data_IF_961309836603
#
_entry.id   IF_961309836603
#
_cell.length_a   1.000
_cell.length_b   1.000
_cell.length_c   1.000
_cell.angle_alpha   90.00
_cell.angle_beta   90.00
_cell.angle_gamma   90.00
#
_symmetry.space_group_name_H-M   'P 1'
#
loop_
_entity.id
_entity.type
_entity.pdbx_description
1 polymer ?
#
# COMPACT_ATOMS: atom_id res chain seq x y z
N UNK A 1 31.25 28.97 9.52
CA UNK A 1 29.50 28.09 10.23
C UNK A 1 28.73 27.55 9.61
N UNK A 2 29.09 25.65 9.39
CA UNK A 2 28.60 24.98 8.65
C UNK A 2 27.36 24.61 9.43
N UNK A 3 26.26 25.17 8.91
CA UNK A 3 25.19 24.36 9.22
C UNK A 3 24.88 22.99 9.15
N UNK A 4 25.16 21.59 9.62
CA UNK A 4 24.37 20.48 8.98
C UNK A 4 22.90 19.98 8.73
N UNK A 5 21.82 20.22 8.19
CA UNK A 5 20.60 19.79 8.25
C UNK A 5 20.50 18.73 9.36
N UNK A 6 19.53 18.76 9.98
CA UNK A 6 19.03 18.13 10.77
C UNK A 6 18.48 16.39 10.23
N UNK A 7 19.27 15.61 11.13
CA UNK A 7 19.15 13.97 10.79
C UNK A 7 17.30 13.70 11.20
N UNK A 8 16.52 13.47 9.72
CA UNK A 8 16.09 13.11 9.66
C UNK A 8 15.33 11.55 10.59
N UNK A 9 14.84 11.12 11.57
CA UNK A 9 14.65 9.84 12.06
C UNK A 9 13.66 9.22 11.60
N UNK A 10 14.53 7.66 11.42
CA UNK A 10 14.25 6.72 10.59
C UNK A 10 12.65 6.38 11.26
N UNK A 11 11.76 5.60 10.35
CA UNK A 11 10.82 5.27 10.80
C UNK A 11 10.80 3.86 11.49
N UNK A 12 10.09 3.60 12.68
CA UNK A 12 10.16 2.29 13.40
C UNK A 12 9.94 1.34 12.87
N UNK A 13 9.22 0.93 11.27
CA UNK A 13 9.58 0.35 10.52
C UNK A 13 9.93 -0.78 10.21
N UNK A 14 11.59 0.45 10.06
CA UNK A 14 12.84 -0.25 9.33
C UNK A 14 13.63 -1.22 10.84
N UNK A 15 13.66 -0.80 11.40
CA UNK A 15 14.21 -1.51 13.16
C UNK A 15 13.38 -2.58 13.37
N UNK A 16 12.39 -2.92 13.42
CA UNK A 16 11.39 -3.88 13.66
C UNK A 16 11.80 -5.10 12.35
N UNK A 17 11.85 -4.22 10.87
CA UNK A 17 12.08 -5.55 10.36
C UNK A 17 13.46 -6.13 10.47
N UNK A 18 14.77 -5.30 10.97
CA UNK A 18 16.31 -5.16 11.15
C UNK A 18 16.32 -6.30 12.24
N UNK A 19 15.47 -6.40 13.39
CA UNK A 19 15.44 -6.87 14.15
C UNK A 19 14.38 -8.28 14.52
N UNK A 20 13.83 -8.29 13.26
CA UNK A 20 13.13 -9.59 12.94
C UNK A 20 13.93 -10.15 12.26
N UNK A 21 15.00 -9.59 11.42
CA UNK A 21 15.88 -10.50 10.47
C UNK A 21 17.47 -10.67 11.11
N UNK A 22 17.49 -9.48 11.93
CA UNK A 22 19.39 -9.52 12.64
C UNK A 22 19.57 -9.81 13.18
N UNK A 23 18.47 -11.34 13.45
CA UNK A 23 19.28 -12.04 15.17
C UNK A 23 19.35 -13.47 14.92
N UNK A 24 19.53 -14.07 13.20
CA UNK A 24 19.85 -15.23 13.36
C UNK A 24 20.96 -15.39 12.01
N UNK A 25 22.26 -15.20 12.87
CA UNK A 25 23.67 -15.53 12.70
C UNK A 25 24.47 -16.46 13.41
N UNK A 26 23.22 -17.43 13.61
CA UNK A 26 24.47 -18.65 14.76
C UNK A 26 23.27 -19.65 14.18
N UNK A 27 23.50 -20.89 13.42
CA UNK A 27 23.26 -21.97 13.38
C UNK A 27 22.89 -22.42 12.07
N UNK A 28 23.75 -23.43 11.45
CA UNK A 28 23.37 -24.00 10.06
C UNK A 28 22.50 -25.45 10.56
N UNK A 29 21.10 -25.29 9.79
CA UNK A 29 20.46 -26.54 10.03
C UNK A 29 19.20 -26.31 8.44
N UNK A 30 19.08 -27.31 8.22
CA UNK A 30 17.82 -27.22 7.30
C UNK A 30 16.80 -27.34 7.87
N UNK A 31 15.72 -26.48 7.41
CA UNK A 31 14.30 -26.71 7.53
C UNK A 31 13.79 -25.73 6.40
N UNK A 32 12.93 -25.94 6.19
CA UNK A 32 12.00 -24.94 4.79
C UNK A 32 11.13 -25.02 5.97
N UNK A 33 10.71 -24.03 6.14
CA UNK A 33 9.45 -23.33 6.80
C UNK A 33 9.02 -21.91 6.04
N UNK A 34 8.40 -22.25 5.42
CA UNK A 34 7.34 -20.54 4.74
C UNK A 34 6.44 -20.56 5.72
N UNK A 35 6.77 -19.24 5.91
CA UNK A 35 5.45 -18.70 6.80
C UNK A 35 4.36 -17.53 5.76
N UNK A 36 3.87 -19.00 5.05
CA UNK A 36 2.12 -18.47 3.83
C UNK A 36 1.39 -17.64 5.30
N UNK A 37 1.41 -16.38 4.94
CA UNK A 37 0.13 -15.48 5.13
C UNK A 37 -1.01 -16.09 4.29
N UNK A 38 -1.28 -17.13 4.51
CA UNK A 38 -2.22 -17.40 3.47
C UNK A 38 -4.27 -17.06 4.47
N UNK A 39 -4.34 -16.00 4.40
CA UNK A 39 -5.78 -16.44 4.75
C UNK A 39 -6.53 -17.00 3.49
N UNK A 40 -6.83 -18.15 3.98
CA UNK A 40 -7.93 -19.40 3.16
C UNK A 40 -9.51 -18.96 3.87
N UNK A 41 -10.03 -17.94 3.02
CA UNK A 41 -11.23 -18.11 2.65
C UNK A 41 -11.81 -19.47 2.73
N UNK A 42 -12.50 -20.37 3.12
CA UNK A 42 -13.44 -21.79 3.55
C UNK A 42 -14.61 -20.85 2.84
N UNK A 43 -14.60 -21.39 1.26
CA UNK A 43 -16.00 -20.59 0.72
C UNK A 43 -16.61 -21.92 0.90
N UNK A 44 -17.23 -22.68 1.83
CA UNK A 44 -18.74 -23.64 2.30
C UNK A 44 -19.29 -23.76 0.63
N UNK A 45 -18.95 -25.17 -0.03
CA UNK A 45 -19.71 -25.76 -1.03
C UNK A 45 -21.25 -26.35 -0.43
N UNK A 46 -21.90 -25.54 -0.76
CA UNK A 46 -23.80 -25.81 -0.73
C UNK A 46 -24.10 -26.79 -2.13
N UNK A 47 -23.53 -27.75 -2.08
CA UNK A 47 -24.46 -28.38 -3.23
C UNK A 47 -26.31 -28.48 -2.90
N UNK A 48 -26.74 -28.10 -3.68
CA UNK A 48 -28.24 -27.93 -3.48
C UNK A 48 -29.35 -27.98 -5.32
N UNK A 49 -28.78 -29.56 -6.11
CA UNK A 49 -29.42 -29.92 -6.96
C UNK A 49 -31.26 -29.61 -7.05
N UNK A 50 -31.89 -28.88 -7.86
CA UNK A 50 -33.32 -29.08 -8.10
C UNK A 50 -33.57 -28.33 -9.55
N UNK A 51 -34.45 -28.63 -10.44
CA UNK A 51 -34.24 -28.73 -12.05
C UNK A 51 -35.25 -27.62 -12.39
N UNK A 52 -34.79 -27.45 -13.54
CA UNK A 52 -35.33 -26.84 -14.71
C UNK A 52 -36.94 -26.12 -14.53
N UNK A 53 -36.50 -24.77 -14.98
CA UNK A 53 -37.94 -23.90 -15.66
C UNK A 53 -37.77 -22.85 -16.53
N UNK A 54 -37.71 -23.63 -17.54
CA UNK A 54 -37.52 -22.18 -18.95
C UNK A 54 -38.52 -21.02 -18.83
N UNK A 55 -37.76 -19.94 -19.20
CA UNK A 55 -38.39 -19.02 -20.09
C UNK A 55 -37.80 -17.56 -20.24
N UNK A 56 -37.74 -17.08 -21.47
CA UNK A 56 -36.88 -15.91 -21.76
C UNK A 56 -38.22 -15.58 -22.41
N UNK A 57 -38.01 -13.94 -22.74
CA UNK A 57 -36.83 -12.97 -22.73
C UNK A 57 -37.40 -11.75 -22.61
N UNK A 58 -36.72 -11.12 -23.11
CA UNK A 58 -36.07 -9.41 -23.55
C UNK A 58 -36.31 -8.55 -22.15
N UNK A 59 -34.50 -7.78 -22.32
CA UNK A 59 -34.83 -6.33 -22.12
C UNK A 59 -33.24 -6.29 -21.44
N UNK A 60 -32.39 -5.30 -22.30
CA UNK A 60 -31.44 -4.51 -21.83
C UNK A 60 -30.43 -5.22 -21.36
N UNK A 61 -29.21 -5.58 -22.08
CA UNK A 61 -28.26 -6.18 -21.62
C UNK A 61 -27.43 -4.58 -20.88
N UNK A 62 -27.29 -4.18 -19.98
CA UNK A 62 -26.46 -3.19 -18.75
C UNK A 62 -25.47 -4.96 -19.20
N UNK A 63 -23.98 -4.12 -19.78
CA UNK A 63 -23.09 -4.92 -19.81
C UNK A 63 -22.59 -4.45 -18.01
N UNK A 64 -22.74 -5.13 -17.06
CA UNK A 64 -21.81 -5.43 -15.86
C UNK A 64 -20.69 -6.20 -16.52
N UNK A 65 -19.59 -4.65 -16.66
CA UNK A 65 -18.15 -5.80 -16.44
C UNK A 65 -17.94 -5.85 -15.16
N UNK A 66 -17.06 -7.30 -15.30
CA UNK A 66 -17.04 -8.02 -13.68
C UNK A 66 -16.36 -6.71 -13.23
N UNK A 67 -16.63 -5.93 -12.50
CA UNK A 67 -15.66 -5.20 -11.61
C UNK A 67 -14.24 -5.67 -10.90
N UNK A 68 -13.69 -5.42 -11.62
CA UNK A 68 -11.84 -5.84 -11.63
C UNK A 68 -11.63 -5.19 -10.13
N UNK A 69 -12.16 -5.69 -9.18
CA UNK A 69 -12.08 -5.18 -7.55
C UNK A 69 -10.65 -5.14 -7.33
N UNK A 70 -9.64 -5.36 -7.95
CA UNK A 70 -8.01 -4.79 -7.77
C UNK A 70 -7.54 -3.57 -8.48
N UNK A 71 -7.98 -3.08 -8.99
CA UNK A 71 -7.85 -1.34 -9.43
C UNK A 71 -8.56 -0.39 -8.70
N UNK A 72 -8.16 0.52 -8.27
CA UNK A 72 -8.44 2.12 -7.68
C UNK A 72 -9.56 3.24 -8.47
N UNK A 73 -8.71 2.65 -10.04
CA UNK A 73 -9.14 3.34 -11.17
C UNK A 73 -10.18 2.86 -11.75
N UNK A 74 -10.63 4.15 -12.56
CA UNK A 74 -11.27 3.64 -14.12
C UNK A 74 -10.57 3.50 -15.08
N UNK A 75 -10.83 2.89 -16.26
CA UNK A 75 -9.77 2.97 -17.64
C UNK A 75 -9.29 4.24 -18.25
N UNK A 76 -9.79 5.37 -17.60
CA UNK A 76 -9.69 6.58 -18.20
C UNK A 76 -8.60 7.54 -16.58
N UNK A 77 -8.33 6.41 -16.11
CA UNK A 77 -7.15 6.58 -14.92
C UNK A 77 -7.72 7.53 -14.16
N UNK A 78 -8.90 7.96 -13.91
CA UNK A 78 -9.70 8.56 -12.85
C UNK A 78 -9.86 7.35 -11.64
N UNK A 79 -10.43 7.65 -10.57
CA UNK A 79 -10.66 7.03 -9.40
C UNK A 79 -11.85 6.23 -9.18
N UNK A 80 -12.14 5.00 -9.14
CA UNK A 80 -13.07 4.36 -9.78
C UNK A 80 -14.16 4.95 -8.54
N UNK A 81 -15.26 4.44 -9.30
CA UNK A 81 -16.91 4.89 -8.81
C UNK A 81 -16.63 4.02 -6.97
N UNK A 82 -17.03 4.40 -6.13
CA UNK A 82 -17.01 3.65 -5.24
C UNK A 82 -16.17 3.20 -4.24
N UNK A 83 -14.60 4.23 -4.63
CA UNK A 83 -13.51 4.35 -3.86
C UNK A 83 -14.04 4.76 -2.55
N UNK A 84 -13.58 4.44 -1.53
CA UNK A 84 -13.97 5.14 -0.24
C UNK A 84 -12.75 6.18 -0.10
N UNK A 85 -13.52 7.35 0.48
CA UNK A 85 -12.37 8.75 1.26
C UNK A 85 -12.16 9.67 -0.40
N UNK A 86 -12.90 8.69 -1.47
CA UNK A 86 -12.39 9.39 -3.15
C UNK A 86 -12.08 10.99 -3.22
N UNK A 87 -12.84 11.55 -2.13
CA UNK A 87 -12.72 13.77 -2.18
C UNK A 87 -11.34 13.74 -1.32
N UNK A 88 -11.22 13.32 0.11
CA UNK A 88 -10.28 13.25 0.50
C UNK A 88 -8.49 12.76 -0.27
N UNK A 89 -8.61 11.57 -0.95
CA UNK A 89 -7.29 11.54 -2.05
C UNK A 89 -7.07 12.14 -3.02
N UNK A 90 -8.17 13.05 -3.64
CA UNK A 90 -8.13 14.39 -4.56
C UNK A 90 -7.49 15.58 -4.52
N UNK A 91 -8.33 15.65 -2.69
CA UNK A 91 -7.68 17.28 -1.97
C UNK A 91 -6.17 17.08 -1.80
N UNK A 92 -5.53 15.85 -1.16
CA UNK A 92 -4.50 15.32 -0.65
C UNK A 92 -3.44 15.36 -1.56
N UNK A 93 -4.14 14.53 -2.81
CA UNK A 93 -3.04 14.88 -3.83
C UNK A 93 -3.05 16.01 -4.45
N UNK A 94 -4.16 17.17 -4.85
CA UNK A 94 -3.96 17.83 -5.19
C UNK A 94 -2.68 19.06 -4.55
N UNK A 95 -2.96 18.68 -2.80
CA UNK A 95 -2.33 19.70 -2.16
C UNK A 95 -0.37 19.12 -2.25
N UNK A 96 -0.62 18.01 -2.19
CA UNK A 96 1.06 17.53 -2.43
C UNK A 96 1.24 16.89 -3.27
N UNK A 97 0.76 17.17 -4.60
CA UNK A 97 1.33 16.85 -5.77
C UNK A 97 1.43 15.39 -6.17
N UNK A 98 1.00 14.61 -5.34
CA UNK A 98 0.31 13.11 -5.48
C UNK A 98 -0.85 12.61 -6.41
N UNK A 99 -1.09 11.95 -7.26
CA UNK A 99 -1.86 11.34 -8.11
C UNK A 99 -3.31 10.42 -7.09
N UNK A 100 -4.11 11.13 -6.89
CA UNK A 100 -4.96 10.77 -6.14
C UNK A 100 -5.26 8.74 -5.97
N UNK A 101 -5.05 8.27 -7.24
CA UNK A 101 -5.18 7.21 -7.05
C UNK A 101 -3.70 6.21 -6.82
N UNK A 102 -2.45 7.24 -6.00
CA UNK A 102 -1.65 5.95 -5.53
C UNK A 102 -1.93 6.23 -4.21
N UNK A 103 -2.47 7.51 -3.68
CA UNK A 103 -3.07 7.39 -2.06
C UNK A 103 -4.11 6.36 -2.37
N UNK A 104 -5.06 5.88 -2.86
CA UNK A 104 -6.10 4.80 -2.87
C UNK A 104 -5.38 3.95 -2.92
N UNK A 105 -4.75 3.24 -3.66
CA UNK A 105 -3.40 2.12 -4.14
C UNK A 105 -2.62 2.08 -2.85
N UNK A 106 -2.20 2.98 -1.98
CA UNK A 106 -1.53 3.04 -1.07
C UNK A 106 -2.55 2.50 0.28
N UNK A 107 -3.64 3.37 0.37
CA UNK A 107 -5.01 2.94 1.48
C UNK A 107 -5.59 1.80 1.06
N UNK A 108 -5.42 1.23 -0.03
CA UNK A 108 -5.86 -0.74 -0.11
C UNK A 108 -4.87 -1.30 0.01
N UNK A 109 -3.59 -1.23 -0.10
CA UNK A 109 -2.86 -1.84 0.21
C UNK A 109 -2.92 -1.99 1.65
N UNK A 110 -2.60 -1.13 2.09
CA UNK A 110 -2.46 -1.05 4.09
C UNK A 110 -3.22 -1.66 4.44
N UNK A 111 -4.53 -1.22 3.99
CA UNK A 111 -5.73 -1.50 5.48
C UNK A 111 -6.81 -2.17 4.88
N UNK A 112 -6.73 -2.55 3.18
CA UNK A 112 -7.97 -2.60 2.63
C UNK A 112 -8.99 -1.60 3.24
N UNK A 113 -8.68 -0.09 3.05
CA UNK A 113 -9.89 0.63 3.29
C UNK A 113 -9.84 1.20 4.75
N UNK A 114 -9.60 0.60 5.49
CA UNK A 114 -10.23 -0.36 7.39
C UNK A 114 -9.22 1.36 7.66
N UNK A 115 -9.69 2.66 8.55
CA UNK A 115 -9.65 3.40 9.41
C UNK A 115 -8.74 2.88 10.75
N UNK A 116 -9.65 1.96 10.92
CA UNK A 116 -9.37 1.34 12.59
C UNK A 116 -8.38 0.12 12.53
N UNK A 117 -7.60 -0.16 11.61
CA UNK A 117 -6.87 -1.30 11.39
C UNK A 117 -5.47 -1.06 11.92
N UNK A 118 -5.22 -2.31 12.92
CA UNK A 118 -3.79 -2.60 13.42
C UNK A 118 -3.11 -3.48 12.97
N UNK A 119 -1.48 -3.49 12.46
CA UNK A 119 -1.30 -4.34 12.36
C UNK A 119 -0.65 -5.04 13.22
N UNK A 120 0.41 -6.80 13.16
CA UNK A 120 0.76 -6.84 14.30
C UNK A 120 2.31 -6.18 14.63
N UNK A 121 2.73 -5.69 13.95
CA UNK A 121 3.68 -4.46 13.86
C UNK A 121 3.65 -3.16 14.51
N UNK A 122 2.10 -3.00 15.00
CA UNK A 122 1.47 -1.95 15.72
C UNK A 122 1.32 -0.57 15.02
N UNK A 123 1.33 -0.94 13.47
CA UNK A 123 1.30 0.23 12.51
C UNK A 123 -0.61 0.73 13.01
N UNK A 124 -0.77 1.69 12.40
CA UNK A 124 -2.18 2.06 12.96
C UNK A 124 -2.89 2.99 11.99
N UNK A 125 -4.01 2.29 11.60
CA UNK A 125 -5.21 2.89 10.94
C UNK A 125 -5.38 3.49 9.11
N UNK A 126 -5.91 3.77 8.51
CA UNK A 126 -5.98 3.98 7.23
C UNK A 126 -5.28 3.48 6.31
N UNK A 127 -3.54 4.46 6.98
CA UNK A 127 -2.53 4.61 6.02
C UNK A 127 -1.19 3.49 6.73
N UNK A 128 -1.79 2.63 7.81
CA UNK A 128 -0.58 2.43 8.68
C UNK A 128 0.48 3.07 8.79
N UNK A 129 0.04 4.04 9.50
CA UNK A 129 1.29 4.84 10.06
C UNK A 129 1.55 3.88 11.80
N UNK A 130 3.12 3.75 11.67
CA UNK A 130 3.84 3.62 12.92
C UNK A 130 3.46 4.46 13.97
N UNK A 131 2.98 4.44 15.29
CA UNK A 131 3.51 5.24 16.17
C UNK A 131 3.94 6.43 16.14
N UNK A 132 5.57 5.72 15.96
CA UNK A 132 6.45 7.29 16.80
C UNK A 132 6.19 8.26 14.86
N UNK A 133 6.05 7.56 13.69
CA UNK A 133 6.37 8.26 12.58
C UNK A 133 5.19 9.34 12.54
N UNK A 134 3.84 8.80 13.45
CA UNK A 134 2.76 9.58 13.17
C UNK A 134 2.41 10.86 13.86
N UNK A 135 3.50 10.32 15.17
CA UNK A 135 3.30 11.55 16.49
C UNK A 135 4.76 12.54 15.67
N UNK A 136 5.86 12.02 15.06
CA UNK A 136 6.76 12.88 14.60
C UNK A 136 6.01 14.01 13.38
N UNK A 137 4.96 13.38 12.86
CA UNK A 137 4.43 14.15 11.29
C UNK A 137 3.41 14.74 11.68
N UNK A 138 2.73 14.62 13.18
CA UNK A 138 1.64 15.31 13.62
C UNK A 138 0.39 14.59 13.18
N UNK A 139 0.51 13.14 12.82
CA UNK A 139 -0.47 13.09 11.63
C UNK A 139 -1.26 11.99 12.95
N UNK A 140 -2.81 11.95 13.03
CA UNK A 140 -4.12 11.09 13.64
C UNK A 140 -4.29 9.96 13.18
N UNK A 141 -3.56 8.84 13.04
CA UNK A 141 -3.94 7.73 12.03
C UNK A 141 -4.87 6.84 11.95
N UNK A 142 -5.71 7.26 13.44
CA UNK A 142 -7.25 6.86 13.11
C UNK A 142 -8.53 8.18 12.78
N UNK A 143 -8.44 9.21 12.11
CA UNK A 143 -8.72 10.29 11.46
C UNK A 143 -8.18 10.04 9.62
N UNK A 144 -9.16 9.69 9.07
CA UNK A 144 -8.69 9.20 7.57
C UNK A 144 -8.32 10.89 6.79
N UNK A 145 -8.77 11.82 7.19
CA UNK A 145 -8.18 13.25 6.50
C UNK A 145 -7.07 13.48 7.05
N UNK A 146 -6.58 13.45 8.37
CA UNK A 146 -5.33 13.30 8.86
C UNK A 146 -4.38 12.31 8.30
N UNK A 147 -4.77 11.13 8.32
CA UNK A 147 -3.95 10.09 7.50
C UNK A 147 -3.49 10.46 6.00
N UNK A 148 -4.69 10.81 5.36
CA UNK A 148 -4.32 10.65 3.68
C UNK A 148 -3.28 11.95 3.78
N UNK A 149 -3.79 12.94 4.38
CA UNK A 149 -2.91 14.15 4.19
C UNK A 149 -1.41 13.86 4.30
N UNK A 150 -1.63 12.78 5.66
CA UNK A 150 0.00 12.87 6.05
C UNK A 150 0.68 11.92 5.39
N UNK A 151 0.08 10.78 4.43
CA UNK A 151 0.47 9.86 3.51
C UNK A 151 0.98 10.99 2.16
N UNK A 152 0.16 11.84 2.02
CA UNK A 152 0.43 12.59 0.82
C UNK A 152 2.04 13.30 0.96
N UNK A 153 1.59 13.92 2.05
CA UNK A 153 2.88 14.68 2.35
C UNK A 153 4.35 13.91 2.48
N UNK A 154 3.87 13.01 2.96
CA UNK A 154 5.49 12.03 3.29
C UNK A 154 5.85 11.03 1.94
N UNK A 155 4.70 10.98 0.84
CA UNK A 155 4.76 10.57 -0.06
C UNK A 155 5.99 11.38 -1.83
N UNK A 156 5.31 12.59 -0.78
CA UNK A 156 6.04 13.41 -1.88
C UNK A 156 7.20 14.47 -1.58
N UNK A 157 7.66 13.89 0.07
CA UNK A 157 8.87 14.65 0.43
C UNK A 157 10.16 13.23 0.09
N UNK A 158 9.23 11.89 -0.11
CA UNK A 158 10.50 11.03 -0.53
C UNK A 158 10.28 11.00 -1.82
N UNK A 159 9.21 11.40 -2.93
CA UNK A 159 9.60 11.38 -4.57
C UNK A 159 10.47 12.63 -4.34
N UNK A 160 10.66 13.48 -4.02
CA UNK A 160 11.44 14.95 -4.16
C UNK A 160 13.17 14.08 -3.79
N UNK A 161 13.04 13.25 -2.54
CA UNK A 161 14.29 12.85 -2.23
C UNK A 161 14.76 12.18 -2.99
N UNK A 162 14.56 10.79 -3.90
CA UNK A 162 14.66 10.03 -4.74
C UNK A 162 14.50 9.93 -6.00
N UNK A 163 13.56 10.85 -6.34
CA UNK A 163 13.28 11.15 -8.29
C UNK A 163 12.34 10.03 -8.96
N UNK A 164 12.21 8.69 -7.89
CA UNK A 164 10.36 8.18 -8.73
C UNK A 164 9.94 7.80 -7.98
N UNK A 165 8.74 7.18 -8.58
CA UNK A 165 7.42 7.00 -7.63
C UNK A 165 8.12 5.47 -6.94
N UNK A 166 8.52 4.74 -7.82
CA UNK A 166 8.61 3.73 -7.21
C UNK A 166 9.54 3.84 -6.10
N UNK A 167 10.80 4.66 -5.96
CA UNK A 167 11.82 4.84 -4.74
C UNK A 167 10.58 5.33 -3.02
N UNK A 168 9.91 6.18 -3.55
CA UNK A 168 8.90 7.22 -3.15
C UNK A 168 8.38 5.74 -2.31
N UNK A 169 7.75 5.15 -2.98
CA UNK A 169 6.57 3.82 -2.56
C UNK A 169 7.61 2.81 -1.57
N UNK A 170 8.87 2.40 -2.13
CA UNK A 170 9.80 2.09 -1.33
C UNK A 170 9.88 2.16 -0.17
N UNK A 171 10.10 3.41 0.09
CA UNK A 171 10.86 4.68 1.12
C UNK A 171 9.48 4.35 2.12
N UNK A 172 7.97 4.46 1.89
CA UNK A 172 7.06 4.83 2.42
C UNK A 172 7.10 3.24 3.18
N UNK A 173 7.23 1.89 2.48
CA UNK A 173 7.17 0.54 3.20
C UNK A 173 8.47 0.15 3.90
N UNK A 174 9.99 0.30 3.47
CA UNK A 174 10.72 0.45 4.10
C UNK A 174 11.81 1.20 4.95
N UNK A 175 10.77 2.53 4.81
CA UNK A 175 11.96 3.68 5.00
C UNK A 175 12.89 4.57 4.16
N UNK A 176 13.18 5.55 4.35
CA UNK A 176 14.12 6.24 3.26
C UNK A 176 15.69 6.06 3.89
N UNK A 177 15.63 5.44 5.31
CA UNK A 177 17.11 4.84 5.46
C UNK A 177 17.79 3.66 5.23
N UNK A 178 16.49 3.12 4.65
CA UNK A 178 16.39 1.61 4.20
C UNK A 178 17.43 2.20 2.26
N UNK A 179 16.16 2.56 1.79
CA UNK A 179 15.99 2.79 -0.01
C UNK A 179 17.37 3.65 0.12
N UNK A 180 17.72 4.93 0.73
CA UNK A 180 19.40 5.01 0.71
C UNK A 180 20.43 4.54 1.04
N UNK A 181 20.15 3.43 2.05
CA UNK A 181 21.39 2.22 1.93
C UNK A 181 21.63 1.49 0.97
N UNK A 182 20.70 1.37 0.49
CA UNK A 182 20.84 -0.16 -0.57
C UNK A 182 21.12 0.87 -2.09
N UNK A 183 20.86 1.83 -2.13
CA UNK A 183 20.76 2.79 -3.39
C UNK A 183 19.70 2.55 -4.37
N UNK A 184 18.52 1.99 -3.91
CA UNK A 184 17.72 1.40 -4.80
C UNK A 184 15.93 0.56 -4.02
N UNK A 185 15.77 0.28 -4.39
CA UNK A 185 14.77 -0.27 -3.66
C UNK A 185 14.93 -2.11 -2.46
N UNK A 186 15.31 -1.85 -1.25
CA UNK A 186 15.65 -2.71 -0.53
C UNK A 186 15.42 -4.13 -0.75
N UNK A 187 16.35 -5.30 -0.59
CA UNK A 187 15.72 -6.81 -1.13
C UNK A 187 15.28 -6.92 -0.10
N UNK A 188 14.21 -6.32 0.26
CA UNK A 188 13.62 -7.14 1.00
C UNK A 188 12.18 -7.77 0.73
N UNK A 189 11.69 -8.69 0.65
CA UNK A 189 10.69 -9.51 -0.18
C UNK A 189 9.55 -8.48 -0.03
N UNK A 190 9.40 -8.26 1.45
CA UNK A 190 7.63 -7.12 1.15
C UNK A 190 7.94 -6.45 0.74
N UNK A 191 8.54 -5.38 0.58
CA UNK A 191 8.97 -4.57 -0.01
C UNK A 191 9.21 -3.76 -2.02
N UNK A 192 10.02 -5.63 -2.33
CA UNK A 192 9.45 -5.92 -3.59
C UNK A 192 8.64 -6.40 -4.12
N UNK A 193 7.72 -6.96 -3.11
CA UNK A 193 6.29 -6.93 -3.56
C UNK A 193 5.53 -6.34 -3.39
N UNK A 194 5.52 -5.14 -2.31
CA UNK A 194 4.72 -3.98 -2.07
C UNK A 194 4.85 -2.85 -3.07
N UNK A 195 5.68 -2.77 -3.57
CA UNK A 195 5.88 -1.55 -4.84
C UNK A 195 5.41 -1.87 -6.32
N UNK A 196 5.20 -3.06 -6.78
CA UNK A 196 4.60 -3.29 -7.85
C UNK A 196 3.02 -3.84 -7.73
N UNK A 197 2.59 -3.88 -6.35
CA UNK A 197 1.31 -4.13 -5.83
C UNK A 197 0.40 -2.88 -6.26
N UNK A 198 1.06 -1.75 -5.36
CA UNK A 198 0.66 -0.56 -5.39
C UNK A 198 0.60 0.69 -6.73
N UNK A 199 1.41 0.26 -7.68
CA UNK A 199 1.39 0.92 -8.97
C UNK A 199 0.53 -0.06 -9.39
N UNK A 200 0.36 -1.69 -9.53
CA UNK A 200 -0.95 -2.27 -10.34
C UNK A 200 -1.93 -1.65 -10.11
N UNK A 201 -2.29 -1.61 -8.75
CA UNK A 201 -3.59 -1.09 -7.98
C UNK A 201 -3.98 0.78 -8.86
N UNK A 202 -2.92 1.21 -8.61
CA UNK A 202 -3.53 2.66 -8.97
C UNK A 202 -3.38 2.82 -10.50
N UNK A 203 -2.93 1.75 -11.56
CA UNK A 203 -3.55 1.39 -12.75
C UNK A 203 -2.02 2.13 -13.10
N UNK A 204 -1.34 2.16 -12.75
CA UNK A 204 0.35 2.48 -12.88
C UNK A 204 1.25 1.12 -13.44
N UNK A 205 2.35 0.93 -14.36
CA UNK A 205 3.33 0.06 -14.82
C UNK A 205 4.47 0.41 -14.24
N UNK A 206 5.14 0.10 -13.51
CA UNK A 206 6.38 -0.04 -13.42
C UNK A 206 7.03 0.62 -14.61
N UNK A 207 7.61 1.36 -14.91
CA UNK A 207 8.21 1.37 -16.11
C UNK A 207 9.87 0.42 -16.54
N UNK A 208 9.10 -0.59 -16.60
CA UNK A 208 10.09 -1.96 -16.71
C UNK A 208 10.93 -1.46 -17.52
N UNK A 209 12.37 -2.21 -17.19
CA UNK A 209 13.62 -2.37 -18.22
C UNK A 209 12.88 -2.75 -19.75
N UNK A 210 12.64 -2.13 -20.54
CA UNK A 210 12.32 -2.47 -21.94
C UNK A 210 13.85 -3.79 -22.42
N UNK A 211 13.71 -4.78 -22.38
CA UNK A 211 14.68 -5.69 -23.33
C UNK A 211 15.37 -5.36 -24.35
#
# INVERSE_FOLDING_TARGET
>A
MTISPPSMPVPSRVLELEARFGTNRASLGNDADAFIFGRTLDIARSDSTGPVGSLAPLGSSTRVNPVHTDRVINDDGTLADGVPYADLFRSAGAAHGIQPSVLAAVAKTESAFDPNAVSHAGAQGLMQFMPGTAAEMGVDPYDPASAIDGAARYLSQNLRRFGSLELALAAYNAGPGAVQQHGGIPPFAETQAYVPKVLAAAGLHANGATT
#
